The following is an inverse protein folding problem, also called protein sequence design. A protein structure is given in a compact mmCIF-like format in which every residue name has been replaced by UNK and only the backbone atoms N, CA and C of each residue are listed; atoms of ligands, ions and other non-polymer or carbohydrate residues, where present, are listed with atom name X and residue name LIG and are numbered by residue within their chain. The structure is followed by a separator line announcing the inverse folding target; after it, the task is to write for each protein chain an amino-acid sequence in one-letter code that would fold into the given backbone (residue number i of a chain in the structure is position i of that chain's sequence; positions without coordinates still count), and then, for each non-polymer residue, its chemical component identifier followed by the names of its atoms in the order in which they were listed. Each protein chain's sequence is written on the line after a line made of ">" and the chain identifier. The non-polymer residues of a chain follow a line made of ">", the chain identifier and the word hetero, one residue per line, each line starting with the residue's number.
data_IF_055067887334
#
_entry.id   IF_055067887334
#
_cell.length_a   1.000
_cell.length_b   1.000
_cell.length_c   1.000
_cell.angle_alpha   90.00
_cell.angle_beta   90.00
_cell.angle_gamma   90.00
#
_symmetry.space_group_name_H-M   'P 1'
#
loop_
_entity.id
_entity.type
_entity.pdbx_description
1 polymer ?
#
# COMPACT_ATOMS: atom_id res chain seq x y z
N UNK A 1 8.09 18.91 -14.12
CA UNK A 1 6.49 18.89 -14.16
C UNK A 1 5.55 19.62 -14.50
N UNK A 2 4.80 19.23 -15.61
CA UNK A 2 3.99 20.18 -15.87
C UNK A 2 2.78 20.43 -14.56
N UNK A 3 2.57 21.35 -13.95
CA UNK A 3 1.41 21.75 -13.42
C UNK A 3 0.07 21.96 -13.54
N UNK A 4 -0.44 20.54 -13.32
CA UNK A 4 -1.75 20.29 -13.93
C UNK A 4 -3.14 21.59 -13.70
N UNK A 5 -3.15 22.18 -13.05
CA UNK A 5 -3.65 23.65 -12.31
C UNK A 5 -3.65 24.80 -13.37
N UNK A 6 -2.84 24.74 -13.91
CA UNK A 6 -2.48 26.15 -15.18
C UNK A 6 -3.05 25.87 -16.03
N UNK A 7 -3.47 26.66 -16.78
CA UNK A 7 -3.93 26.79 -18.25
C UNK A 7 -2.51 27.12 -19.06
N UNK A 8 -2.55 27.08 -20.65
CA UNK A 8 -2.04 27.91 -21.36
C UNK A 8 -1.34 29.09 -20.95
N UNK A 9 -2.30 29.93 -20.41
CA UNK A 9 -2.03 31.46 -20.06
C UNK A 9 -2.09 31.16 -18.68
N UNK A 10 -1.29 30.53 -17.89
CA UNK A 10 -0.97 30.48 -16.37
C UNK A 10 -1.90 30.68 -15.75
N UNK A 11 -3.31 30.81 -16.47
CA UNK A 11 -4.75 30.98 -15.27
C UNK A 11 -4.86 29.37 -14.63
N UNK A 12 -5.59 29.93 -12.94
CA UNK A 12 -6.18 28.57 -12.35
C UNK A 12 -6.97 28.21 -13.55
N UNK A 13 -6.96 26.74 -13.64
CA UNK A 13 -8.20 25.91 -13.86
C UNK A 13 -8.33 24.39 -13.50
N UNK A 14 -9.78 23.87 -13.06
CA UNK A 14 -9.85 22.57 -12.61
C UNK A 14 -9.25 21.31 -14.01
N UNK A 15 -8.67 20.20 -13.98
CA UNK A 15 -8.23 19.75 -14.79
C UNK A 15 -9.29 18.42 -15.11
N UNK A 16 -9.25 18.84 -16.55
CA UNK A 16 -10.61 17.79 -17.32
C UNK A 16 -9.77 16.23 -16.94
N UNK A 17 -10.95 15.39 -16.40
CA UNK A 17 -10.75 14.01 -15.97
C UNK A 17 -11.39 13.39 -16.87
N UNK A 18 -12.45 13.54 -17.91
CA UNK A 18 -13.41 12.96 -18.53
C UNK A 18 -13.07 11.63 -19.19
N UNK A 19 -11.54 11.69 -19.80
CA UNK A 19 -11.24 10.55 -20.24
C UNK A 19 -10.61 9.70 -19.38
N UNK A 20 -10.43 10.33 -17.90
CA UNK A 20 -9.99 9.12 -16.86
C UNK A 20 -10.97 8.02 -16.96
N UNK A 21 -10.07 6.36 -16.39
CA UNK A 21 -10.90 5.89 -15.81
C UNK A 21 -11.63 5.63 -14.64
N UNK A 22 -12.52 5.12 -14.40
CA UNK A 22 -12.75 4.67 -12.82
C UNK A 22 -12.43 3.72 -11.79
N UNK A 23 -11.62 4.19 -10.87
CA UNK A 23 -11.01 2.83 -10.10
C UNK A 23 -11.05 3.08 -8.82
N UNK A 24 -11.27 2.21 -7.52
CA UNK A 24 -11.34 2.12 -6.21
C UNK A 24 -9.93 3.38 -5.91
N UNK A 25 -10.53 4.25 -5.62
CA UNK A 25 -9.59 5.06 -4.78
C UNK A 25 -9.49 5.34 -3.00
N UNK A 26 -8.23 5.05 -2.18
CA UNK A 26 -8.21 5.26 -1.07
C UNK A 26 -7.31 6.68 -0.61
N UNK A 27 -7.65 7.24 0.30
CA UNK A 27 -6.62 8.56 0.76
C UNK A 27 -7.00 7.82 2.44
N UNK A 28 -5.51 8.21 3.63
CA UNK A 28 -5.40 8.39 4.73
C UNK A 28 -4.79 9.87 4.74
N UNK A 29 -5.18 10.37 5.75
CA UNK A 29 -4.72 11.69 6.35
C UNK A 29 -4.10 11.75 7.38
N UNK A 30 -3.87 12.04 8.42
CA UNK A 30 -2.85 12.55 9.40
C UNK A 30 -3.13 14.11 10.00
N UNK A 31 -3.77 14.29 11.49
CA UNK A 31 -3.10 15.65 11.90
C UNK A 31 -2.86 15.31 13.38
N UNK A 32 -1.88 15.69 13.89
CA UNK A 32 -1.51 16.18 15.50
C UNK A 32 -1.96 16.87 16.17
N UNK A 33 -2.41 16.96 17.55
CA UNK A 33 -2.39 17.72 18.50
C UNK A 33 -1.74 17.52 20.11
N UNK A 34 -0.97 18.48 19.87
CA UNK A 34 -0.55 18.62 21.20
C UNK A 34 -1.41 19.72 22.07
N UNK A 35 -1.99 18.67 23.08
CA UNK A 35 -2.32 19.51 24.42
C UNK A 35 -1.53 19.97 25.29
N UNK A 36 -2.15 21.27 26.50
CA UNK A 36 -1.57 21.49 27.37
C UNK A 36 -1.36 20.63 28.08
N UNK A 37 -0.52 20.10 29.24
CA UNK A 37 -0.80 19.44 30.67
C UNK A 37 -1.96 19.84 31.61
N UNK A 38 -2.50 20.94 31.91
CA UNK A 38 -3.49 21.26 31.93
C UNK A 38 -5.14 20.33 31.68
N UNK A 39 -5.36 19.70 30.39
CA UNK A 39 -6.18 19.20 29.97
C UNK A 39 -6.18 17.55 30.51
N UNK A 40 -4.88 17.28 31.35
CA UNK A 40 -5.01 15.71 31.43
C UNK A 40 -6.05 15.59 32.49
N UNK A 41 -6.10 15.86 33.01
CA UNK A 41 -7.62 15.68 34.50
C UNK A 41 -8.83 15.59 33.35
N UNK A 42 -8.85 16.17 32.25
CA UNK A 42 -9.98 16.01 31.52
C UNK A 42 -10.14 14.40 30.81
N UNK A 43 -9.32 13.91 30.93
CA UNK A 43 -8.93 12.76 29.97
C UNK A 43 -9.14 11.77 30.62
N UNK A 44 -10.47 10.98 29.61
CA UNK A 44 -11.74 9.34 30.16
C UNK A 44 -11.25 8.43 29.52
N UNK A 45 -10.50 7.55 29.74
CA UNK A 45 -10.17 6.26 29.11
C UNK A 45 -9.71 7.00 27.45
N UNK A 46 -10.31 6.63 26.22
CA UNK A 46 -9.65 7.16 24.98
C UNK A 46 -10.54 8.51 24.92
N UNK A 47 -10.95 9.23 25.23
CA UNK A 47 -11.66 10.41 25.24
C UNK A 47 -11.13 11.63 26.17
N UNK A 48 -11.95 12.96 24.78
CA UNK A 48 -11.72 13.92 26.56
C UNK A 48 -13.13 14.52 26.69
N UNK A 49 -13.57 14.37 28.01
CA UNK A 49 -15.02 14.70 28.46
C UNK A 49 -15.14 16.26 28.77
N UNK A 50 -15.62 16.95 28.58
CA UNK A 50 -15.64 19.02 29.11
C UNK A 50 -17.21 18.82 28.80
N UNK A 51 -17.39 20.09 29.74
CA UNK A 51 -18.57 20.77 29.82
C UNK A 51 -19.62 20.98 28.57
N UNK A 52 -18.94 21.04 27.94
CA UNK A 52 -19.25 20.96 25.99
C UNK A 52 -19.62 19.29 25.53
N UNK A 53 -18.96 18.38 26.17
CA UNK A 53 -19.55 17.19 25.98
C UNK A 53 -17.98 16.05 25.80
N UNK A 54 -18.27 15.34 24.53
CA UNK A 54 -17.64 14.47 24.11
C UNK A 54 -16.74 14.77 22.80
N UNK A 55 -15.23 15.48 23.35
CA UNK A 55 -14.54 15.83 22.27
C UNK A 55 -14.19 15.38 21.03
N UNK A 56 -13.96 14.26 21.02
CA UNK A 56 -13.20 13.17 20.25
C UNK A 56 -14.46 12.78 19.13
N UNK A 57 -15.56 12.23 19.71
CA UNK A 57 -16.86 12.20 19.36
C UNK A 57 -17.64 13.59 17.85
N UNK A 58 -17.38 14.71 18.68
CA UNK A 58 -17.54 16.02 18.01
C UNK A 58 -16.28 15.77 17.14
N UNK A 59 -15.45 15.82 16.81
CA UNK A 59 -14.47 16.04 16.09
C UNK A 59 -14.69 15.49 14.98
N UNK A 60 -15.00 13.67 15.22
CA UNK A 60 -15.13 13.02 14.48
C UNK A 60 -16.80 13.22 13.39
N UNK A 61 -17.46 13.64 13.54
CA UNK A 61 -18.84 13.98 13.11
C UNK A 61 -18.20 15.24 11.97
N UNK A 62 -17.28 16.65 12.59
CA UNK A 62 -17.01 17.63 12.05
C UNK A 62 -16.12 17.36 10.97
N UNK A 63 -15.01 16.34 11.50
CA UNK A 63 -14.06 15.93 10.29
C UNK A 63 -15.51 15.21 8.98
N UNK A 64 -16.25 14.31 9.23
CA UNK A 64 -17.03 13.54 8.37
C UNK A 64 -17.51 14.42 7.54
N UNK A 65 -18.30 15.77 8.01
CA UNK A 65 -18.54 16.70 7.15
C UNK A 65 -17.82 17.68 6.50
N UNK A 66 -16.82 17.61 6.83
CA UNK A 66 -15.74 18.20 5.75
C UNK A 66 -15.49 17.79 4.81
N UNK A 67 -15.07 16.35 4.73
CA UNK A 67 -14.69 15.46 4.08
C UNK A 67 -15.91 16.22 2.74
N UNK A 68 -17.47 15.70 3.08
CA UNK A 68 -18.17 15.96 2.03
C UNK A 68 -18.72 17.11 1.67
N UNK A 69 -17.38 17.84 2.00
CA UNK A 69 -17.72 19.63 1.23
C UNK A 69 -16.73 19.63 1.10
N UNK A 70 -15.69 18.98 0.62
CA UNK A 70 -14.09 19.60 0.19
C UNK A 70 -14.06 20.12 -0.73
N UNK A 71 -15.33 20.13 -1.83
CA UNK A 71 -14.88 20.86 -2.76
C UNK A 71 -15.84 22.20 -2.38
N UNK A 72 -16.41 22.17 -1.80
CA UNK A 72 -16.96 23.87 -1.05
C UNK A 72 -15.49 25.11 -0.97
N UNK A 73 -14.82 23.96 -0.44
CA UNK A 73 -13.56 24.48 0.63
C UNK A 73 -11.94 24.62 -0.30
N UNK A 74 -12.06 23.72 -1.17
CA UNK A 74 -10.64 23.88 -1.79
C UNK A 74 -10.93 24.16 -3.35
N UNK A 75 -10.54 24.77 -3.75
CA UNK A 75 -10.49 25.50 -5.05
C UNK A 75 -10.52 24.89 -6.01
N UNK A 76 -11.00 24.40 -7.28
CA UNK A 76 -10.43 23.68 -8.64
C UNK A 76 -10.77 21.91 -8.16
N UNK A 77 -11.60 21.11 -6.83
CA UNK A 77 -11.16 20.07 -6.31
C UNK A 77 -12.60 19.62 -7.06
N UNK A 78 -13.16 18.72 -7.81
CA UNK A 78 -14.05 17.90 -8.40
C UNK A 78 -15.12 17.60 -7.07
N UNK A 79 -16.23 17.49 -7.44
CA UNK A 79 -17.51 17.27 -6.47
C UNK A 79 -17.26 15.65 -6.79
N UNK A 80 -17.23 14.47 -5.67
CA UNK A 80 -16.86 13.12 -5.28
C UNK A 80 -17.42 12.35 -4.89
N UNK A 81 -18.16 11.49 -5.08
CA UNK A 81 -19.46 10.90 -3.93
C UNK A 81 -18.59 9.58 -3.17
N UNK A 82 -18.50 10.73 -1.91
CA UNK A 82 -17.76 9.86 -1.01
C UNK A 82 -18.39 8.14 -0.40
N UNK A 83 -17.90 7.11 -1.37
CA UNK A 83 -18.23 5.68 -0.36
C UNK A 83 -18.15 5.29 0.91
N UNK A 84 -17.27 5.71 1.80
CA UNK A 84 -16.56 5.46 2.80
C UNK A 84 -15.78 6.51 4.02
N UNK A 85 -16.41 7.08 4.70
CA UNK A 85 -15.31 7.51 5.46
C UNK A 85 -15.16 7.50 7.14
N UNK A 86 -13.33 7.23 7.59
CA UNK A 86 -13.24 6.62 8.76
C UNK A 86 -12.64 7.58 9.53
N UNK A 87 -13.00 7.45 11.01
CA UNK A 87 -11.87 8.69 11.34
C UNK A 87 -11.29 7.43 12.62
N UNK A 88 -9.70 7.80 13.26
CA UNK A 88 -9.34 7.05 14.24
C UNK A 88 -8.56 8.08 15.13
N UNK A 89 -9.03 8.46 16.39
CA UNK A 89 -8.53 9.24 17.45
C UNK A 89 -7.90 8.27 18.61
N UNK A 90 -6.53 8.48 18.56
CA UNK A 90 -5.54 8.24 19.47
C UNK A 90 -5.24 9.73 20.36
N UNK A 91 -4.55 9.23 21.79
CA UNK A 91 -4.16 10.18 22.94
C UNK A 91 -3.51 9.40 23.74
N UNK A 92 -1.89 9.43 23.39
CA UNK A 92 -1.21 9.07 24.35
C UNK A 92 -0.75 9.80 25.35
N UNK A 93 0.37 9.36 26.28
CA UNK A 93 0.43 9.78 27.68
C UNK A 93 1.21 10.90 27.99
N UNK A 94 1.57 11.51 26.60
CA UNK A 94 2.18 13.14 26.49
C UNK A 94 1.00 13.71 26.02
N UNK A 95 -0.11 13.54 25.81
CA UNK A 95 -1.22 14.32 25.48
C UNK A 95 -1.29 14.76 24.05
N UNK A 96 -0.31 14.02 23.24
CA UNK A 96 -0.35 13.93 22.07
C UNK A 96 -1.58 13.36 21.40
N UNK A 97 -2.62 14.11 21.04
CA UNK A 97 -3.69 13.31 20.10
C UNK A 97 -3.19 13.22 18.23
N UNK A 98 -3.62 12.12 17.95
CA UNK A 98 -3.36 11.81 16.79
C UNK A 98 -4.48 11.51 15.72
N UNK A 99 -5.08 12.14 15.08
CA UNK A 99 -6.28 12.13 14.25
C UNK A 99 -5.79 11.21 13.02
N UNK A 100 -6.13 10.33 12.46
CA UNK A 100 -6.57 9.90 10.93
C UNK A 100 -7.47 9.86 11.05
N UNK A 101 -8.03 10.21 9.35
CA UNK A 101 -9.03 10.11 8.55
C UNK A 101 -8.61 9.07 7.32
N UNK A 102 -9.49 7.85 6.63
CA UNK A 102 -9.68 7.20 5.90
C UNK A 102 -10.46 7.74 5.08
N UNK A 103 -10.51 8.06 3.77
CA UNK A 103 -11.74 7.92 2.58
C UNK A 103 -11.79 7.06 1.84
N UNK A 104 -12.53 6.27 1.05
CA UNK A 104 -13.01 5.49 -0.02
C UNK A 104 -13.85 5.92 -0.91
N UNK A 105 -13.47 5.33 -2.38
CA UNK A 105 -14.42 5.86 -2.90
C UNK A 105 -14.20 5.39 -4.66
N UNK A 106 -14.80 4.84 -5.46
CA UNK A 106 -14.73 4.25 -6.72
C UNK A 106 -14.96 5.81 -7.75
N UNK A 107 -13.83 6.06 -8.10
CA UNK A 107 -13.88 7.45 -9.06
C UNK A 107 -12.95 8.09 -9.55
N UNK A 108 -13.03 8.78 -10.85
CA UNK A 108 -11.93 8.98 -11.69
C UNK A 108 -10.82 10.25 -11.26
N UNK A 109 -10.52 10.71 -9.93
CA UNK A 109 -9.81 11.33 -9.57
C UNK A 109 -9.77 10.85 -7.98
N UNK A 110 -8.74 11.29 -7.23
CA UNK A 110 -8.32 10.67 -6.14
C UNK A 110 -8.91 11.77 -4.97
N UNK A 111 -8.66 11.11 -3.50
CA UNK A 111 -9.24 11.71 -2.65
C UNK A 111 -8.86 12.14 -1.61
N UNK A 112 -7.77 11.97 -1.85
CA UNK A 112 -6.32 13.03 -0.82
C UNK A 112 -7.22 14.48 -0.26
N UNK A 113 -7.64 15.32 -0.85
CA UNK A 113 -7.69 16.58 -0.25
C UNK A 113 -9.10 16.32 1.13
N UNK A 114 -10.10 15.42 0.51
CA UNK A 114 -11.10 14.86 1.28
C UNK A 114 -10.50 14.76 2.59
N UNK A 115 -9.96 13.68 2.95
CA UNK A 115 -8.81 12.87 4.01
C UNK A 115 -8.05 14.36 4.49
N UNK A 116 -7.25 15.33 3.94
CA UNK A 116 -6.60 16.31 4.63
C UNK A 116 -7.54 17.08 4.96
N UNK A 117 -8.80 17.44 4.39
CA UNK A 117 -9.98 18.67 5.46
C UNK A 117 -10.33 17.91 5.92
N UNK A 118 -10.78 16.29 6.28
CA UNK A 118 -11.20 15.76 7.11
C UNK A 118 -10.56 15.94 8.57
N UNK A 119 -9.46 15.26 8.34
CA UNK A 119 -8.64 15.84 9.43
C UNK A 119 -8.44 16.80 10.05
N UNK A 120 -7.96 17.88 9.10
CA UNK A 120 -8.13 19.39 9.78
C UNK A 120 -9.42 19.91 10.59
N UNK A 121 -10.37 20.17 9.62
CA UNK A 121 -11.92 20.04 10.60
C UNK A 121 -11.83 19.27 12.38
N UNK A 122 -11.66 18.37 11.78
CA UNK A 122 -11.41 17.28 13.12
C UNK A 122 -10.80 17.92 14.21
N UNK A 123 -9.09 18.72 13.90
CA UNK A 123 -8.25 19.39 14.52
C UNK A 123 -8.98 20.62 15.09
N UNK A 124 -9.36 21.40 14.21
CA UNK A 124 -9.90 22.83 14.59
C UNK A 124 -11.05 22.66 15.38
N UNK A 125 -12.12 21.68 15.18
CA UNK A 125 -12.61 21.16 16.16
C UNK A 125 -12.16 20.99 17.91
N UNK A 126 -11.54 19.99 17.88
CA UNK A 126 -10.76 19.51 19.03
C UNK A 126 -10.00 20.74 19.98
N UNK A 127 -9.54 21.99 18.99
CA UNK A 127 -8.98 23.18 19.41
C UNK A 127 -10.47 24.08 20.16
N UNK A 128 -11.12 23.99 19.02
CA UNK A 128 -12.63 24.96 19.35
C UNK A 128 -13.40 24.36 20.81
N UNK A 129 -13.44 22.96 20.93
CA UNK A 129 -13.86 22.58 22.46
C UNK A 129 -12.74 22.71 23.25
N UNK A 130 -11.76 22.91 23.02
CA UNK A 130 -10.95 22.89 24.66
C UNK A 130 -10.45 24.52 24.89
N UNK A 131 -10.69 24.64 24.00
CA UNK A 131 -9.84 26.11 23.95
C UNK A 131 -10.23 27.42 24.87
N UNK A 132 -11.13 27.29 25.95
CA UNK A 132 -11.47 27.92 27.25
C UNK A 132 -10.82 27.40 28.61
N UNK A 133 -10.22 26.32 27.93
CA UNK A 133 -9.01 25.53 29.05
C UNK A 133 -7.82 25.96 28.90
N UNK A 134 -7.37 26.62 27.73
CA UNK A 134 -5.76 26.58 27.33
C UNK A 134 -6.03 27.05 26.18
N UNK A 135 -5.48 27.96 25.60
CA UNK A 135 -5.18 28.45 24.04
C UNK A 135 -3.64 28.15 23.41
N UNK A 136 -2.86 27.02 24.55
CA UNK A 136 -1.68 26.98 24.07
C UNK A 136 -2.08 25.55 23.82
N UNK A 137 -2.93 25.06 22.63
CA UNK A 137 -3.44 24.02 22.05
C UNK A 137 -2.20 24.24 20.70
N UNK A 138 -1.03 23.06 19.81
CA UNK A 138 -0.58 23.72 19.05
C UNK A 138 -1.63 22.14 18.14
N UNK A 139 -1.75 22.44 16.88
CA UNK A 139 -1.89 21.55 15.47
C UNK A 139 -0.24 21.38 14.56
N UNK A 140 -0.17 19.97 14.44
CA UNK A 140 0.69 20.21 13.40
C UNK A 140 0.79 18.80 12.71
N UNK A 141 1.96 18.64 12.19
CA UNK A 141 1.82 17.77 11.39
C UNK A 141 0.45 16.70 10.68
N UNK A 142 0.44 17.90 9.69
CA UNK A 142 -1.40 17.62 9.04
C UNK A 142 -0.43 16.93 7.72
N UNK A 143 -0.49 15.62 7.45
CA UNK A 143 0.07 15.41 5.96
C UNK A 143 -0.98 13.73 5.69
N UNK A 144 -0.61 13.82 4.21
CA UNK A 144 -1.13 12.08 3.72
C UNK A 144 -0.03 11.24 4.20
N UNK A 145 -0.62 10.16 4.32
CA UNK A 145 0.16 8.78 4.74
C UNK A 145 -0.30 7.54 3.53
N UNK A 146 -1.23 7.78 3.11
CA UNK A 146 -1.90 6.69 2.14
C UNK A 146 -2.49 7.10 0.97
N UNK A 147 -1.91 6.77 -0.16
CA UNK A 147 -2.89 7.55 -1.33
C UNK A 147 -2.54 5.58 -2.36
N UNK A 148 -3.78 5.47 -2.60
CA UNK A 148 -3.81 4.34 -3.86
C UNK A 148 -5.21 4.27 -4.73
N UNK A 149 -5.33 3.23 -5.90
CA UNK A 149 -5.97 3.63 -6.81
C UNK A 149 -5.77 4.69 -7.74
N UNK A 150 -4.53 5.46 -8.13
CA UNK A 150 -3.66 5.91 -9.15
C UNK A 150 -2.99 5.70 -9.67
N UNK A 151 -2.66 6.76 -10.79
CA UNK A 151 -1.13 6.81 -11.15
C UNK A 151 -0.23 6.92 -10.34
N UNK A 152 -0.34 7.34 -9.14
CA UNK A 152 0.95 7.50 -7.95
C UNK A 152 0.03 6.53 -7.10
N UNK A 153 1.19 5.66 -6.24
CA UNK A 153 1.10 5.06 -4.98
C UNK A 153 1.66 5.79 -3.56
N UNK A 154 1.21 6.21 -2.60
CA UNK A 154 1.80 6.47 -1.68
C UNK A 154 1.35 5.46 -0.39
N UNK A 155 2.62 4.91 0.60
CA UNK A 155 2.16 4.46 1.80
C UNK A 155 3.11 5.33 2.67
N UNK A 156 3.01 4.84 3.95
CA UNK A 156 3.48 5.57 5.39
C UNK A 156 5.26 4.68 4.97
N UNK A 157 5.50 3.93 4.02
CA UNK A 157 7.07 3.17 3.75
C UNK A 157 7.03 3.66 2.23
N UNK A 158 8.13 3.76 1.54
CA UNK A 158 8.15 3.10 0.44
C UNK A 158 8.70 1.79 -0.27
N UNK A 159 7.44 1.88 -1.49
CA UNK A 159 7.27 0.52 -1.91
C UNK A 159 8.30 -0.20 -2.86
N UNK A 160 8.87 -0.99 -2.81
CA UNK A 160 9.84 -1.37 -3.89
C UNK A 160 9.28 -2.98 -4.71
N UNK A 161 9.67 -3.23 -5.45
CA UNK A 161 9.06 -4.18 -6.35
C UNK A 161 10.38 -4.98 -6.25
N UNK A 162 9.80 -6.61 -5.85
CA UNK A 162 10.96 -7.73 -6.18
C UNK A 162 10.02 -9.11 -6.41
N UNK A 163 10.56 -9.16 -7.78
CA UNK A 163 10.16 -10.36 -8.88
C UNK A 163 10.88 -11.55 -8.27
N UNK A 164 10.78 -12.49 -8.13
CA UNK A 164 10.72 -13.19 -7.67
C UNK A 164 11.11 -14.35 -9.16
N UNK A 165 12.64 -14.50 -9.24
CA UNK A 165 13.17 -15.16 -10.83
C UNK A 165 13.87 -16.78 -10.24
N UNK A 166 13.69 -17.02 -9.11
CA UNK A 166 14.51 -18.25 -8.49
C UNK A 166 13.37 -19.44 -9.20
N UNK A 167 14.32 -20.56 -9.66
CA UNK A 167 14.11 -22.25 -9.68
C UNK A 167 14.53 -22.49 -10.52
N UNK A 168 14.90 -24.50 -9.94
CA UNK A 168 15.22 -25.07 -10.62
C UNK A 168 15.03 -25.49 -12.78
N UNK A 169 13.62 -25.22 -12.57
CA UNK A 169 12.49 -25.55 -13.42
C UNK A 169 12.89 -26.83 -14.56
N UNK A 170 12.69 -27.51 -13.75
CA UNK A 170 13.32 -28.63 -14.52
C UNK A 170 12.70 -29.16 -15.33
N UNK A 171 11.07 -29.13 -14.83
CA UNK A 171 9.93 -29.40 -15.28
C UNK A 171 9.39 -28.63 -17.01
N UNK A 172 10.02 -27.69 -17.15
CA UNK A 172 9.67 -26.45 -18.02
C UNK A 172 11.20 -26.63 -19.09
N UNK A 173 11.85 -27.33 -18.63
CA UNK A 173 13.10 -27.27 -19.38
C UNK A 173 14.05 -25.92 -19.64
N UNK A 174 13.17 -24.79 -19.67
CA UNK A 174 14.03 -23.34 -19.82
C UNK A 174 13.28 -22.64 -18.38
N UNK A 175 14.44 -21.71 -18.01
CA UNK A 175 14.09 -20.62 -17.53
C UNK A 175 12.39 -19.80 -17.43
N UNK A 176 11.92 -19.70 -16.15
CA UNK A 176 10.12 -19.60 -16.40
C UNK A 176 10.49 -18.15 -16.74
N UNK A 177 11.59 -17.82 -16.34
CA UNK A 177 11.72 -16.02 -15.94
C UNK A 177 12.12 -15.49 -17.86
N UNK A 178 12.46 -16.42 -18.28
CA UNK A 178 12.51 -16.50 -19.90
C UNK A 178 11.91 -16.19 -20.92
N UNK A 179 10.18 -17.02 -20.50
CA UNK A 179 9.24 -17.32 -21.30
C UNK A 179 8.94 -16.13 -21.67
N UNK A 180 8.62 -16.72 -23.00
CA UNK A 180 8.11 -15.33 -24.05
C UNK A 180 6.40 -14.87 -23.58
N UNK A 181 6.89 -13.50 -23.83
CA UNK A 181 4.95 -13.08 -23.78
C UNK A 181 5.04 -11.73 -24.56
N UNK A 182 4.22 -11.45 -25.60
CA UNK A 182 4.24 -10.76 -26.71
C UNK A 182 5.69 -10.53 -27.11
N UNK A 183 6.38 -11.75 -27.34
CA UNK A 183 8.00 -11.33 -28.37
C UNK A 183 8.69 -10.75 -27.40
N UNK A 184 8.86 -10.80 -25.85
CA UNK A 184 10.20 -10.42 -24.58
C UNK A 184 9.86 -11.43 -23.48
N UNK A 185 10.86 -11.54 -22.82
CA UNK A 185 10.77 -12.41 -21.54
C UNK A 185 9.70 -11.46 -20.63
N UNK A 186 8.78 -12.47 -20.07
CA UNK A 186 7.42 -11.98 -19.44
C UNK A 186 8.45 -11.17 -18.19
N UNK A 187 9.07 -11.57 -17.38
CA UNK A 187 10.07 -11.18 -16.12
C UNK A 187 10.30 -9.46 -16.83
N UNK A 188 10.18 -9.09 -17.78
CA UNK A 188 10.40 -7.68 -18.40
C UNK A 188 9.34 -6.63 -18.67
N UNK A 189 8.20 -7.60 -18.63
CA UNK A 189 6.65 -6.77 -18.55
C UNK A 189 6.15 -6.81 -17.11
N UNK A 190 6.76 -7.83 -16.53
CA UNK A 190 5.96 -7.55 -15.11
C UNK A 190 6.90 -6.36 -14.34
N UNK A 191 8.63 -6.14 -14.53
CA UNK A 191 9.17 -5.06 -14.06
C UNK A 191 8.10 -3.84 -14.90
N UNK A 192 7.98 -3.70 -15.98
CA UNK A 192 7.63 -2.68 -16.66
C UNK A 192 6.18 -2.06 -15.70
N UNK A 193 5.53 -3.45 -15.07
CA UNK A 193 3.85 -3.18 -14.63
C UNK A 193 4.45 -2.75 -13.40
N UNK A 194 4.90 -3.49 -12.32
CA UNK A 194 5.42 -2.82 -11.32
C UNK A 194 6.43 -1.89 -10.84
N UNK A 195 6.83 -1.36 -12.14
CA UNK A 195 7.31 0.28 -12.23
C UNK A 195 6.44 1.29 -11.40
N UNK A 196 5.11 1.03 -12.40
CA UNK A 196 4.14 2.06 -12.37
C UNK A 196 3.57 2.18 -10.94
N UNK A 197 3.77 1.39 -10.11
CA UNK A 197 3.43 1.35 -8.05
C UNK A 197 4.68 1.39 -7.39
N UNK A 198 6.19 0.87 -7.93
CA UNK A 198 7.32 0.57 -6.93
C UNK A 198 8.28 1.86 -7.45
N UNK A 199 8.67 2.48 -6.17
CA UNK A 199 9.78 3.39 -6.28
C UNK A 199 11.15 3.02 -7.28
N UNK A 200 11.03 1.42 -6.83
CA UNK A 200 12.24 1.27 -7.50
C UNK A 200 11.80 -0.89 -7.16
N UNK A 201 12.16 -1.61 -8.40
CA UNK A 201 11.89 -2.94 -8.76
C UNK A 201 13.13 -4.05 -8.89
N UNK A 202 13.20 -4.77 -8.47
CA UNK A 202 14.59 -6.22 -8.15
C UNK A 202 14.41 -7.01 -8.34
N UNK A 203 14.60 -7.74 -9.43
CA UNK A 203 14.60 -9.42 -9.55
C UNK A 203 15.58 -9.65 -8.45
N UNK A 204 15.07 -10.91 -7.95
CA UNK A 204 15.72 -11.87 -7.40
C UNK A 204 16.24 -12.79 -7.99
N UNK A 205 17.67 -12.77 -7.75
CA UNK A 205 18.62 -14.10 -8.82
C UNK A 205 20.00 -14.87 -8.59
N UNK A 206 20.05 -15.56 -9.05
CA UNK A 206 21.45 -16.13 -8.41
C UNK A 206 22.85 -14.72 -8.68
N UNK A 207 23.69 -15.03 -8.05
CA UNK A 207 25.19 -14.16 -9.18
C UNK A 207 25.02 -15.13 -10.38
N UNK A 208 24.89 -13.60 -11.07
CA UNK A 208 24.94 -14.05 -12.51
C UNK A 208 24.24 -14.93 -13.63
N UNK A 209 23.03 -15.68 -13.14
CA UNK A 209 21.93 -16.34 -13.42
C UNK A 209 21.36 -15.63 -14.57
N UNK A 210 21.51 -14.08 -15.37
CA UNK A 210 20.86 -13.29 -15.97
C UNK A 210 21.90 -12.67 -16.82
N UNK A 211 23.36 -13.17 -16.90
CA UNK A 211 24.41 -12.89 -17.93
C UNK A 211 23.97 -13.04 -19.50
N UNK A 212 24.81 -12.51 -20.23
CA UNK A 212 24.02 -12.60 -21.17
C UNK A 212 22.69 -12.76 -21.90
N UNK A 213 21.67 -12.52 -21.15
CA UNK A 213 20.31 -12.81 -21.08
C UNK A 213 19.63 -11.21 -20.83
N UNK A 214 18.56 -10.79 -21.90
CA UNK A 214 17.34 -9.90 -21.87
C UNK A 214 17.69 -9.26 -20.50
N UNK A 215 17.69 -10.25 -19.18
CA UNK A 215 17.42 -9.46 -18.47
C UNK A 215 18.23 -9.33 -17.50
N UNK A 216 19.59 -9.10 -17.87
CA UNK A 216 20.92 -8.80 -17.45
C UNK A 216 21.31 -7.27 -16.95
N UNK A 217 19.85 -6.46 -17.86
CA UNK A 217 20.19 -5.32 -17.52
C UNK A 217 19.15 -4.70 -16.46
N UNK A 218 18.20 -5.37 -15.83
CA UNK A 218 17.38 -4.94 -14.87
C UNK A 218 18.17 -5.17 -13.51
N UNK A 219 17.95 -4.23 -12.88
CA UNK A 219 18.33 -4.42 -11.26
C UNK A 219 17.95 -5.89 -10.49
N UNK A 220 18.80 -6.46 -10.12
CA UNK A 220 19.37 -7.38 -9.51
C UNK A 220 19.49 -7.51 -7.86
N UNK A 221 19.07 -8.29 -7.22
CA UNK A 221 19.30 -8.21 -5.84
C UNK A 221 20.04 -10.11 -5.48
N UNK A 222 21.32 -10.15 -5.52
CA UNK A 222 21.84 -11.39 -5.82
C UNK A 222 21.43 -11.84 -3.80
N UNK A 223 20.61 -13.56 -4.35
CA UNK A 223 21.02 -14.20 -3.09
C UNK A 223 21.66 -14.66 -2.72
N UNK A 224 22.24 -14.21 -1.45
CA UNK A 224 23.35 -14.36 -0.67
C UNK A 224 23.29 -15.90 0.21
N UNK A 225 21.82 -16.33 0.35
CA UNK A 225 22.15 -17.56 1.16
C UNK A 225 22.08 -18.46 0.24
N UNK A 226 22.80 -20.04 0.75
CA UNK A 226 22.56 -20.84 0.28
C UNK A 226 21.01 -21.18 -0.50
N UNK A 227 20.28 -20.68 -1.74
CA UNK A 227 19.14 -20.69 -2.41
C UNK A 227 17.60 -21.79 -1.73
N UNK A 228 17.64 -21.94 -0.74
CA UNK A 228 16.53 -22.45 -0.39
C UNK A 228 14.98 -21.95 -0.53
N UNK A 229 14.75 -22.21 -1.89
CA UNK A 229 13.12 -21.42 -2.32
C UNK A 229 12.52 -19.92 -2.12
N UNK A 230 11.93 -19.70 -2.28
CA UNK A 230 11.36 -18.05 -2.72
C UNK A 230 11.90 -17.07 -1.49
N UNK A 231 11.59 -17.73 0.05
CA UNK A 231 12.46 -17.29 1.46
C UNK A 231 13.57 -16.72 1.32
N UNK A 232 14.79 -16.92 0.40
CA UNK A 232 15.91 -16.47 0.58
C UNK A 232 15.87 -15.10 -0.03
N UNK A 233 14.91 -14.94 -1.64
CA UNK A 233 14.91 -13.70 -2.04
C UNK A 233 14.48 -12.79 -1.34
N UNK A 234 13.46 -13.41 -0.29
CA UNK A 234 13.03 -12.07 0.31
C UNK A 234 13.72 -11.73 1.64
N UNK A 235 14.26 -12.68 2.06
CA UNK A 235 15.33 -11.80 3.55
C UNK A 235 16.07 -11.44 2.44
N UNK A 236 17.29 -11.47 1.41
CA UNK A 236 17.82 -10.62 0.92
C UNK A 236 17.08 -8.93 0.72
N UNK A 237 16.02 -9.22 0.07
CA UNK A 237 15.06 -7.82 0.13
C UNK A 237 15.40 -6.76 1.18
N UNK A 238 14.72 -7.90 2.48
CA UNK A 238 14.59 -6.88 3.89
C UNK A 238 16.36 -7.07 4.45
N UNK A 239 17.24 -7.67 3.98
CA UNK A 239 18.54 -7.40 4.63
C UNK A 239 18.89 -5.80 3.91
N UNK A 240 18.62 -5.49 2.50
CA UNK A 240 19.31 -4.72 1.71
C UNK A 240 18.77 -3.33 2.42
N UNK A 241 17.07 -3.62 2.37
CA UNK A 241 16.37 -2.23 1.97
C UNK A 241 15.32 -2.90 3.47
N UNK A 242 15.92 -2.42 4.85
CA UNK A 242 15.02 -3.00 5.88
C UNK A 242 13.51 -2.22 6.28
N UNK A 243 13.72 -1.17 5.60
CA UNK A 243 12.36 0.39 5.83
C UNK A 243 11.75 0.40 4.89
N UNK A 244 11.30 -0.75 4.02
CA UNK A 244 10.28 -0.21 2.87
C UNK A 244 9.61 -1.56 2.77
N UNK A 245 7.95 -1.25 2.35
CA UNK A 245 7.50 -2.39 2.10
C UNK A 245 8.22 -3.10 0.71
N UNK A 246 7.99 -4.53 0.60
CA UNK A 246 7.77 -5.21 -0.39
C UNK A 246 6.75 -5.71 -1.54
N UNK A 247 6.30 -5.08 -2.63
CA UNK A 247 5.44 -5.60 -3.77
C UNK A 247 5.84 -7.06 -3.79
N UNK A 248 5.65 -7.87 -3.82
CA UNK A 248 6.39 -9.71 -4.31
C UNK A 248 5.30 -10.09 -5.15
N UNK A 249 6.18 -10.57 -6.72
CA UNK A 249 5.24 -10.90 -7.63
C UNK A 249 6.46 -11.79 -8.12
N UNK A 250 6.06 -13.47 -7.75
CA UNK A 250 7.15 -14.49 -8.54
C UNK A 250 6.64 -14.59 -10.30
N UNK A 251 7.51 -14.95 -10.46
CA UNK A 251 7.70 -14.85 -13.13
C UNK A 251 6.97 -15.86 -13.04
N UNK A 252 6.37 -16.59 -12.37
CA UNK A 252 5.41 -18.14 -12.75
C UNK A 252 3.89 -17.28 -12.43
N UNK A 253 3.62 -16.13 -11.86
CA UNK A 253 1.85 -15.80 -11.95
C UNK A 253 1.80 -15.13 -13.50
N UNK A 254 2.11 -15.49 -14.74
CA UNK A 254 1.80 -14.88 -15.55
C UNK A 254 0.60 -14.20 -16.30
N UNK A 255 -0.55 -13.91 -15.63
CA UNK A 255 -1.39 -13.80 -15.86
C UNK A 255 -1.80 -12.05 -15.00
N UNK A 256 -1.02 -11.51 -13.90
CA UNK A 256 -1.06 -10.84 -13.48
C UNK A 256 -1.12 -9.59 -14.16
N UNK A 257 -1.83 -8.68 -13.53
CA UNK A 257 -2.39 -7.33 -14.23
C UNK A 257 -2.44 -6.13 -13.52
N UNK A 258 -2.42 -4.99 -14.05
CA UNK A 258 -2.66 -3.78 -13.26
C UNK A 258 -3.56 -4.06 -12.17
N UNK A 259 -4.56 -4.81 -12.40
CA UNK A 259 -5.96 -4.66 -11.60
C UNK A 259 -5.82 -5.48 -10.15
N UNK A 260 -5.20 -6.50 -10.69
CA UNK A 260 -4.30 -7.33 -9.40
C UNK A 260 -3.68 -6.41 -8.31
N UNK A 261 -2.47 -6.16 -8.87
CA UNK A 261 -1.59 -4.83 -7.84
C UNK A 261 -2.51 -4.03 -7.37
N UNK A 262 -3.27 -2.93 -8.47
CA UNK A 262 -4.20 -2.18 -7.35
C UNK A 262 -5.39 -2.49 -6.34
N UNK A 263 -5.47 -4.15 -6.60
CA UNK A 263 -6.28 -4.62 -5.23
C UNK A 263 -5.69 -4.85 -4.02
N UNK A 264 -4.34 -5.46 -4.52
CA UNK A 264 -3.49 -5.73 -3.51
C UNK A 264 -3.11 -4.10 -2.48
N UNK A 265 -3.11 -3.04 -3.46
CA UNK A 265 -2.57 -1.62 -3.16
C UNK A 265 -4.21 -0.96 -1.89
N UNK A 266 -5.15 -1.14 -2.56
CA UNK A 266 -6.13 -0.87 -1.85
C UNK A 266 -6.76 -1.27 -0.55
N UNK A 267 -6.30 -2.86 -0.63
CA UNK A 267 -6.67 -3.33 0.78
C UNK A 267 -5.61 -3.49 1.84
N UNK A 268 -3.97 -2.67 1.45
CA UNK A 268 -3.14 -2.63 2.18
C UNK A 268 -3.06 -1.92 3.69
N UNK A 269 -2.77 -2.69 4.37
CA UNK A 269 -2.87 -2.32 6.49
C UNK A 269 -1.54 -2.51 6.40
N UNK A 270 -0.72 -1.18 7.26
CA UNK A 270 0.51 -1.53 7.35
C UNK A 270 1.19 -2.05 8.82
N UNK A 271 0.01 -2.25 9.74
CA UNK A 271 0.25 -2.84 10.75
C UNK A 271 -0.15 -4.30 10.99
N UNK A 272 -0.01 -4.95 9.18
CA UNK A 272 -0.23 -6.87 9.64
C UNK A 272 1.19 -7.04 8.84
N UNK A 273 1.66 -8.08 9.04
CA UNK A 273 2.95 -8.60 8.43
C UNK A 273 3.19 -8.48 6.56
N UNK A 274 1.63 -9.04 6.66
CA UNK A 274 1.61 -9.33 4.50
C UNK A 274 0.12 -8.71 4.42
N UNK A 275 -0.34 -8.08 3.46
CA UNK A 275 -1.31 -8.35 2.71
C UNK A 275 -1.14 -9.29 1.47
N UNK A 276 -2.00 -10.11 1.50
CA UNK A 276 -1.84 -11.14 0.34
C UNK A 276 -3.35 -11.64 0.17
N UNK A 277 -3.09 -12.24 -1.03
CA UNK A 277 -4.63 -13.14 -1.78
C UNK A 277 -4.56 -14.33 -1.15
N UNK A 278 -6.01 -14.49 -0.54
CA UNK A 278 -6.41 -16.21 -0.16
C UNK A 278 -6.24 -16.83 -1.31
N UNK A 279 -5.94 -18.12 -1.14
CA UNK A 279 -5.98 -19.48 -2.43
C UNK A 279 -7.30 -20.17 -2.01
N UNK A 280 -8.54 -19.83 -3.01
CA UNK A 280 -9.61 -20.49 -2.87
C UNK A 280 -9.80 -21.78 -2.55
N UNK A 281 -8.65 -22.59 -3.20
CA UNK A 281 -8.91 -24.20 -3.48
C UNK A 281 -8.41 -24.83 -1.54
N UNK A 282 -7.21 -24.00 -1.38
CA UNK A 282 -6.65 -24.47 0.01
C UNK A 282 -6.34 -23.76 1.06
N UNK A 283 -7.23 -22.47 0.88
CA UNK A 283 -7.56 -21.65 2.32
C UNK A 283 -6.68 -20.93 2.61
N UNK A 284 -5.38 -20.92 2.28
CA UNK A 284 -4.30 -20.22 2.58
C UNK A 284 -4.08 -19.14 1.90
N UNK A 285 -3.11 -18.17 2.66
CA UNK A 285 -2.15 -17.18 1.75
C UNK A 285 -1.22 -17.33 0.79
N UNK A 286 -1.72 -16.80 -0.33
CA UNK A 286 -0.57 -16.72 -1.34
C UNK A 286 0.18 -15.71 -1.26
N UNK A 287 1.68 -16.19 -0.74
CA UNK A 287 2.89 -15.73 -0.35
C UNK A 287 3.56 -14.73 -1.79
N UNK A 288 3.33 -15.49 -2.91
CA UNK A 288 3.84 -14.96 -4.27
C UNK A 288 3.32 -14.05 -5.13
N UNK A 289 2.28 -13.70 -4.51
CA UNK A 289 2.00 -12.26 -4.74
C UNK A 289 1.42 -11.34 -3.85
N UNK A 290 2.24 -10.56 -3.31
CA UNK A 290 1.79 -10.43 -1.65
C UNK A 290 2.35 -8.86 -1.51
N UNK A 291 2.14 -8.02 -0.55
CA UNK A 291 2.78 -6.86 -0.01
C UNK A 291 3.60 -7.04 1.54
N UNK A 292 4.37 -7.18 1.43
CA UNK A 292 5.26 -7.43 2.92
C UNK A 292 5.74 -6.14 3.81
N UNK A 293 5.05 -6.00 4.74
CA UNK A 293 5.95 -4.60 5.56
C UNK A 293 7.38 -5.37 5.93
N UNK A 294 8.28 -4.08 6.53
CA UNK A 294 9.48 -4.36 7.74
C UNK A 294 8.82 -5.52 8.75
N UNK A 295 8.28 -5.67 9.05
CA UNK A 295 7.73 -6.56 10.39
C UNK A 295 7.82 -8.19 9.94
N UNK A 296 7.56 -8.81 8.49
CA UNK A 296 7.43 -9.84 8.08
C UNK A 296 9.58 -10.05 7.85
N UNK A 297 10.32 -9.09 8.10
CA UNK A 297 11.74 -9.59 8.44
C UNK A 297 12.23 -10.24 9.71
N UNK A 298 11.42 -9.89 10.30
CA UNK A 298 11.96 -11.24 11.77
C UNK A 298 11.45 -12.30 11.64
N UNK A 299 10.09 -12.29 11.21
CA UNK A 299 9.55 -13.79 11.09
C UNK A 299 10.04 -14.52 9.69
N UNK A 300 10.57 -13.60 8.93
CA UNK A 300 11.39 -14.72 7.85
C UNK A 300 12.83 -15.26 8.24
N UNK A 301 13.09 -14.37 9.28
CA UNK A 301 14.56 -14.82 9.78
C UNK A 301 14.33 -16.13 10.62
N UNK A 302 13.46 -15.99 11.94
CA UNK A 302 13.18 -16.76 12.70
C UNK A 302 12.76 -17.99 11.70
N UNK A 303 11.98 -18.45 10.89
CA UNK A 303 11.50 -19.25 10.47
C UNK A 303 13.08 -19.97 9.63
N UNK A 304 13.96 -19.52 8.58
CA UNK A 304 14.78 -19.84 7.97
C UNK A 304 15.57 -20.54 9.36
N UNK A 305 15.55 -19.60 10.05
CA UNK A 305 16.44 -20.82 11.64
C UNK A 305 15.93 -21.91 12.10
N UNK A 306 15.03 -21.63 12.09
CA UNK A 306 13.97 -22.87 12.38
C UNK A 306 13.96 -24.08 11.16
N UNK A 307 14.52 -23.78 9.91
CA UNK A 307 14.43 -24.44 8.69
C UNK A 307 13.16 -24.00 8.40
N UNK A 308 12.17 -23.67 8.55
CA UNK A 308 10.95 -23.69 7.55
C UNK A 308 11.28 -22.65 6.53
N UNK A 309 11.11 -23.51 5.55
CA UNK A 309 11.15 -22.91 4.02
C UNK A 309 10.37 -22.29 3.41
N UNK A 310 9.13 -23.06 3.83
CA UNK A 310 8.14 -22.85 2.59
C UNK A 310 7.07 -21.66 3.25
N UNK A 311 6.99 -20.62 2.34
CA UNK A 311 6.08 -19.44 2.81
C UNK A 311 4.84 -19.27 3.57
N UNK A 312 3.82 -19.94 2.35
CA UNK A 312 2.72 -20.38 3.35
C UNK A 312 2.74 -21.10 4.59
N UNK A 313 3.54 -21.89 4.98
CA UNK A 313 3.69 -22.50 6.02
C UNK A 313 4.08 -21.33 7.38
N UNK A 314 4.93 -20.54 6.71
CA UNK A 314 5.22 -19.30 7.58
C UNK A 314 4.50 -18.12 7.92
N UNK A 315 3.49 -18.11 6.56
CA UNK A 315 2.26 -16.65 6.85
C UNK A 315 1.01 -17.28 7.61
N UNK A 316 0.88 -18.40 7.77
CA UNK A 316 -0.78 -19.15 7.96
C UNK A 316 -0.80 -18.90 9.35
N UNK A 317 0.25 -18.88 10.96
CA UNK A 317 -0.25 -18.76 11.75
C UNK A 317 0.04 -17.21 12.09
N UNK A 318 0.27 -16.28 11.44
CA UNK A 318 0.91 -14.71 11.47
C UNK A 318 -0.62 -13.94 10.78
N UNK A 319 -0.56 -12.79 11.98
CA UNK A 319 -1.51 -11.58 11.13
C UNK A 319 -0.93 -10.95 10.14
N UNK A 320 -2.12 -11.94 9.09
CA UNK A 320 -1.83 -11.08 7.44
C UNK A 320 -3.23 -10.72 7.38
N UNK A 321 -3.19 -9.47 6.46
CA UNK A 321 -4.22 -9.21 5.84
C UNK A 321 -4.97 -9.93 4.22
N UNK A 322 -6.18 -10.47 4.45
CA UNK A 322 -6.21 -11.95 3.53
C UNK A 322 -7.32 -11.61 2.61
N UNK A 323 -6.96 -11.25 1.26
CA UNK A 323 -7.84 -10.88 0.02
C UNK A 323 -8.91 -12.11 -0.52
N UNK A 324 -9.80 -11.45 -0.79
CA UNK A 324 -9.97 -12.74 -2.28
C UNK A 324 -9.93 -12.05 -3.33
N UNK A 325 -8.95 -13.12 -4.35
CA UNK A 325 -9.03 -12.46 -5.74
C UNK A 325 -10.47 -12.47 -6.72
N UNK A 326 -10.13 -11.61 -7.24
CA UNK A 326 -11.38 -11.01 -8.45
C UNK A 326 -11.19 -11.81 -9.35
N UNK A 327 -9.96 -12.51 -9.77
CA UNK A 327 -10.01 -13.34 -10.86
C UNK A 327 -9.47 -14.25 -10.22
N UNK A 328 -9.47 -15.94 -10.51
CA UNK A 328 -8.32 -16.79 -10.04
C UNK A 328 -7.70 -16.90 -10.79
N UNK A 329 -7.74 -16.64 -12.20
CA UNK A 329 -6.87 -17.06 -13.01
C UNK A 329 -5.09 -16.21 -13.09
N UNK A 330 -5.70 -14.96 -12.71
CA UNK A 330 -4.20 -14.24 -12.42
C UNK A 330 -3.28 -14.61 -11.43
N UNK A 331 -3.67 -15.80 -10.20
CA UNK A 331 -2.92 -16.29 -9.57
C UNK A 331 -2.50 -17.76 -9.79
N UNK A 332 -2.92 -18.36 -11.39
CA UNK A 332 -2.60 -19.53 -11.31
C UNK A 332 -1.06 -19.54 -11.92
N UNK A 333 -0.37 -20.46 -11.06
CA UNK A 333 1.24 -20.87 -11.65
C UNK A 333 1.29 -21.16 -12.50
N UNK A 334 2.50 -21.27 -13.60
CA UNK A 334 2.63 -21.46 -14.75
C UNK A 334 3.88 -22.65 -14.45
N UNK A 335 3.63 -24.00 -14.78
CA UNK A 335 4.27 -25.33 -14.34
C UNK A 335 4.57 -25.94 -15.55
N UNK A 336 3.56 -26.31 -16.54
CA UNK A 336 4.69 -26.87 -17.18
C UNK A 336 4.38 -26.08 -18.96
N UNK A 337 4.25 -27.10 -19.89
CA UNK A 337 4.33 -26.20 -21.13
C UNK A 337 3.11 -26.11 -21.32
N UNK A 338 2.32 -26.93 -21.05
CA UNK A 338 0.56 -27.12 -21.31
C UNK A 338 -0.02 -25.86 -20.59
N UNK A 339 0.52 -25.57 -19.28
CA UNK A 339 -0.25 -24.37 -18.67
C UNK A 339 0.15 -22.86 -19.62
N UNK A 340 1.78 -22.98 -20.13
CA UNK A 340 2.26 -21.94 -20.53
C UNK A 340 1.53 -21.69 -22.20
N UNK A 341 0.96 -22.98 -22.84
CA UNK A 341 0.36 -22.61 -23.96
C UNK A 341 -0.66 -22.40 -24.28
N UNK A 342 -1.54 -22.29 -22.36
CA UNK A 342 -3.08 -21.86 -22.52
C UNK A 342 -3.07 -20.47 -22.06
N UNK A 343 -2.07 -19.50 -21.96
CA UNK A 343 -2.08 -17.92 -21.82
C UNK A 343 -2.38 -17.50 -23.48
N UNK A 344 -3.01 -16.27 -23.35
CA UNK A 344 -3.71 -15.46 -24.66
C UNK A 344 -1.98 -14.70 -24.59
N UNK A 345 -0.94 -14.95 -25.62
CA UNK A 345 -0.17 -14.49 -26.12
C UNK A 345 -0.16 -13.11 -26.82
#
# INVERSE_FOLDING_TARGET
>A
MNLSHLDANNQPKMVDISSKSSTLRRATAQAKIQLPSCLQTYVKGDEILLKKGAVFQTAIIAGTMAVKKTEELIPFCHQIPIESCTFAIEINSDLLVTIQCTVKTTAKTGVEMEALCGVTIAALTIYDMCKSLSPHIVIRDTQLLIKTGGKTTLLERPLYGLILTGGHSKRMGQDKALLNYHGQPYAIDLYKLMQSYCQQVYLSARPNQWLETPLASLPTLPDHVSSVGPISGLLTAFQTYPNVNWLVIACDLMQVKASTIEYLLTHYEGMTIATCYTNLEQGFPEPLCAIYTPKAHRIFTEAYQAGIYCPVKILKPQPCTLINPQNVCELMNINTPEDYASIDH
#
